data_IF_621579797650
#
_entry.id   IF_621579797650
#
_cell.length_a   1.000
_cell.length_b   1.000
_cell.length_c   1.000
_cell.angle_alpha   90.00
_cell.angle_beta   90.00
_cell.angle_gamma   90.00
#
_symmetry.space_group_name_H-M   'P 1'
#
loop_
_entity.id
_entity.type
_entity.pdbx_description
1 polymer ?
#
# COMPACT_ATOMS: atom_id res chain seq x y z
N UNK A 1 -42.02 71.69 -16.51
CA UNK A 1 -40.68 71.28 -16.30
C UNK A 1 -40.73 69.92 -15.70
N UNK A 2 -40.52 69.36 -16.76
CA UNK A 2 -40.10 67.65 -16.77
C UNK A 2 -38.50 67.75 -16.67
N UNK A 3 -38.31 67.02 -15.25
CA UNK A 3 -37.06 66.61 -15.31
C UNK A 3 -36.94 64.92 -15.25
N UNK A 4 -36.11 65.01 -16.79
CA UNK A 4 -35.88 63.28 -17.03
C UNK A 4 -35.21 63.16 -16.21
N UNK A 5 -35.69 62.23 -15.19
CA UNK A 5 -33.89 61.44 -14.53
C UNK A 5 -33.97 60.57 -15.62
N UNK A 6 -32.69 60.25 -16.68
CA UNK A 6 -32.02 59.32 -17.45
C UNK A 6 -31.19 58.33 -16.58
N UNK A 7 -31.49 57.81 -15.35
CA UNK A 7 -30.86 56.94 -15.00
C UNK A 7 -29.77 56.08 -15.86
N UNK A 8 -28.67 56.85 -15.75
CA UNK A 8 -27.25 56.09 -16.20
C UNK A 8 -26.70 54.74 -15.80
N UNK A 9 -27.43 54.00 -16.71
CA UNK A 9 -26.89 52.69 -16.41
C UNK A 9 -25.38 52.55 -16.71
N UNK A 10 -24.62 52.33 -15.31
CA UNK A 10 -23.43 52.02 -15.77
C UNK A 10 -23.34 50.98 -16.53
N UNK A 11 -22.62 50.77 -17.36
CA UNK A 11 -22.04 49.39 -18.01
C UNK A 11 -21.76 48.19 -16.45
N UNK A 12 -21.85 47.25 -16.57
CA UNK A 12 -21.57 46.51 -16.10
C UNK A 12 -20.64 45.70 -16.40
N UNK A 13 -19.52 46.16 -15.71
CA UNK A 13 -17.96 46.29 -15.94
C UNK A 13 -17.68 44.47 -15.88
N UNK A 14 -17.57 44.27 -17.28
CA UNK A 14 -17.42 42.69 -17.66
C UNK A 14 -16.48 42.47 -16.84
N UNK A 15 -16.38 42.38 -15.12
CA UNK A 15 -15.24 41.27 -14.34
C UNK A 15 -14.56 40.40 -15.05
N UNK A 16 -13.84 40.80 -16.14
CA UNK A 16 -12.52 39.82 -16.13
C UNK A 16 -12.38 39.18 -15.22
N UNK A 17 -12.98 37.24 -15.29
CA UNK A 17 -12.32 36.68 -14.41
C UNK A 17 -10.63 36.94 -13.87
N UNK A 18 -10.28 37.13 -12.83
CA UNK A 18 -9.10 37.28 -11.90
C UNK A 18 -8.41 36.05 -12.54
N UNK A 19 -7.34 35.58 -13.69
CA UNK A 19 -6.77 34.90 -13.75
C UNK A 19 -6.15 34.59 -12.34
N UNK A 20 -6.50 33.06 -11.90
CA UNK A 20 -6.35 32.41 -10.43
C UNK A 20 -4.71 31.69 -10.53
N UNK A 21 -4.08 32.00 -9.94
CA UNK A 21 -2.50 31.31 -9.95
C UNK A 21 -2.44 29.82 -9.78
N UNK A 22 -1.62 29.41 -10.87
CA UNK A 22 -2.05 28.19 -11.15
C UNK A 22 -1.23 26.94 -9.86
N UNK A 23 -1.87 26.38 -9.24
CA UNK A 23 -0.95 25.80 -8.05
C UNK A 23 -0.37 24.89 -8.68
N UNK A 24 1.10 25.07 -7.76
CA UNK A 24 2.45 24.79 -8.15
C UNK A 24 2.33 23.01 -7.91
N UNK A 25 1.38 21.98 -7.47
CA UNK A 25 1.48 20.82 -6.63
C UNK A 25 2.03 19.68 -7.75
N UNK A 26 2.61 19.79 -8.96
CA UNK A 26 2.76 19.16 -9.58
C UNK A 26 4.82 19.08 -9.78
N UNK A 27 4.71 20.78 -9.65
CA UNK A 27 5.95 20.80 -9.92
C UNK A 27 6.94 20.81 -8.71
N UNK A 28 6.31 20.93 -7.65
CA UNK A 28 7.14 20.74 -6.18
C UNK A 28 6.57 19.56 -5.19
N UNK A 29 5.97 18.53 -5.96
CA UNK A 29 5.59 17.12 -5.84
C UNK A 29 7.13 16.82 -5.28
N UNK A 30 7.03 16.37 -4.00
CA UNK A 30 8.17 15.02 -3.61
C UNK A 30 7.75 14.24 -2.73
N UNK A 31 7.82 12.56 -3.22
CA UNK A 31 7.49 11.79 -2.60
C UNK A 31 7.88 11.54 -1.02
N UNK A 32 6.80 11.62 -0.37
CA UNK A 32 7.35 11.53 1.24
C UNK A 32 7.27 10.00 1.56
N UNK A 33 7.94 9.35 2.39
CA UNK A 33 8.36 7.65 2.44
C UNK A 33 6.96 7.58 3.21
N UNK A 34 6.09 8.18 3.75
CA UNK A 34 4.37 7.65 4.88
C UNK A 34 3.95 7.32 3.43
N UNK A 35 3.80 8.54 2.29
CA UNK A 35 2.45 8.65 1.46
C UNK A 35 3.33 7.01 0.38
N UNK A 36 4.49 7.02 0.06
CA UNK A 36 4.73 5.36 -0.87
C UNK A 36 4.62 4.24 -0.04
N UNK A 37 5.05 4.49 1.37
CA UNK A 37 4.11 2.87 2.44
C UNK A 37 2.87 3.27 2.48
N UNK A 38 1.99 4.07 2.13
CA UNK A 38 0.59 4.23 2.65
C UNK A 38 -0.03 3.34 1.39
N UNK A 39 0.76 3.64 0.08
CA UNK A 39 0.36 2.91 -1.31
C UNK A 39 0.87 1.21 -1.02
N UNK A 40 1.87 1.40 -0.40
CA UNK A 40 2.75 -0.22 -0.14
C UNK A 40 1.69 -0.93 0.29
N UNK A 41 1.15 -0.42 1.68
CA UNK A 41 -0.11 -1.15 2.45
C UNK A 41 -1.31 -1.30 1.24
N UNK A 42 -1.66 -0.54 0.43
CA UNK A 42 -2.77 -0.85 0.13
C UNK A 42 -2.56 -2.39 -1.09
N UNK A 43 -1.26 -1.80 -1.78
CA UNK A 43 -1.19 -2.92 -2.96
C UNK A 43 -0.80 -3.83 -2.20
N UNK A 44 -0.31 -4.54 -0.51
CA UNK A 44 -0.22 -5.77 -0.13
C UNK A 44 -1.52 -6.06 0.67
N UNK A 45 -2.34 -5.17 1.00
CA UNK A 45 -3.70 -5.62 0.99
C UNK A 45 -4.65 -6.35 -0.46
N UNK A 46 -4.22 -5.80 -1.47
CA UNK A 46 -4.70 -6.12 -2.77
C UNK A 46 -4.12 -7.58 -3.21
N UNK A 47 -2.67 -7.73 -2.95
CA UNK A 47 -2.10 -8.91 -2.92
C UNK A 47 -2.22 -10.33 -2.52
N UNK A 48 -2.93 -9.85 -0.74
CA UNK A 48 -3.18 -10.37 0.54
C UNK A 48 -5.10 -10.88 -0.16
N UNK A 49 -5.28 -10.51 -1.19
CA UNK A 49 -7.16 -10.69 -1.37
C UNK A 49 -6.39 -11.86 -2.24
N UNK A 50 -6.26 -11.54 -3.38
CA UNK A 50 -5.38 -12.60 -4.32
C UNK A 50 -4.93 -13.84 -4.40
N UNK A 51 -3.87 -13.85 -2.66
CA UNK A 51 -3.00 -14.99 -2.34
C UNK A 51 -4.41 -15.75 -1.56
N UNK A 52 -5.69 -15.22 -1.09
CA UNK A 52 -6.09 -16.50 -0.34
C UNK A 52 -6.39 -17.52 -1.49
N UNK A 53 -6.52 -16.59 -2.72
CA UNK A 53 -6.71 -18.30 -3.84
C UNK A 53 -5.37 -18.96 -3.94
N UNK A 54 -3.97 -18.75 -3.26
CA UNK A 54 -3.16 -19.85 -3.24
C UNK A 54 -3.48 -20.73 -1.53
N UNK A 55 -4.07 -20.28 -0.85
CA UNK A 55 -4.17 -20.54 0.45
C UNK A 55 -5.47 -22.00 0.22
N UNK A 56 -6.11 -21.08 -0.58
CA UNK A 56 -7.56 -22.09 -0.58
C UNK A 56 -6.85 -23.45 -1.81
N UNK A 57 -6.43 -23.04 -2.54
CA UNK A 57 -5.98 -24.48 -3.48
C UNK A 57 -5.22 -25.30 -2.48
N UNK A 58 -4.46 -24.86 -1.70
CA UNK A 58 -3.67 -25.48 -1.17
C UNK A 58 -4.32 -26.36 -0.15
N UNK A 59 -5.49 -25.84 0.83
CA UNK A 59 -6.42 -26.69 1.53
C UNK A 59 -7.18 -27.62 0.76
N UNK A 60 -7.75 -27.11 -0.59
CA UNK A 60 -8.09 -28.42 -1.39
C UNK A 60 -7.13 -29.61 -1.79
N UNK A 61 -6.27 -28.99 -1.90
CA UNK A 61 -4.85 -30.03 -2.43
C UNK A 61 -4.89 -30.89 -1.71
N UNK A 62 -4.60 -30.67 -0.54
CA UNK A 62 -4.39 -31.56 0.47
C UNK A 62 -5.19 -32.32 1.10
N UNK A 63 -6.68 -31.98 0.67
CA UNK A 63 -6.96 -33.15 0.95
C UNK A 63 -7.27 -34.45 -0.26
N UNK A 64 -6.24 -34.92 -1.09
CA UNK A 64 -5.84 -35.98 -1.84
C UNK A 64 -4.44 -35.67 -2.13
N UNK A 65 -3.93 -37.21 -2.25
CA UNK A 65 -2.67 -36.83 -2.78
C UNK A 65 -2.00 -36.86 -3.66
N UNK A 66 -2.90 -36.91 -5.18
CA UNK A 66 -2.82 -36.00 -6.40
C UNK A 66 -2.49 -35.00 -6.58
N UNK A 67 -3.58 -34.15 -5.42
CA UNK A 67 -3.75 -32.68 -5.81
C UNK A 67 -2.96 -31.88 -4.95
N UNK A 68 -2.06 -32.83 -3.90
CA UNK A 68 -0.82 -32.30 -2.95
C UNK A 68 0.40 -31.84 -3.69
N UNK A 69 0.36 -33.41 -4.40
CA UNK A 69 1.72 -33.55 -5.33
C UNK A 69 1.75 -32.51 -6.76
N UNK A 70 1.05 -31.76 -7.09
CA UNK A 70 0.31 -30.67 -7.79
C UNK A 70 0.59 -30.00 -7.66
N UNK A 71 0.51 -29.28 -6.25
CA UNK A 71 0.74 -28.46 -5.30
C UNK A 71 2.09 -28.12 -5.04
N UNK A 72 2.56 -29.26 -4.40
CA UNK A 72 4.16 -29.18 -4.24
C UNK A 72 5.09 -29.13 -5.61
N UNK A 73 4.94 -29.66 -6.65
CA UNK A 73 5.36 -29.32 -7.80
C UNK A 73 5.35 -27.84 -8.40
N UNK A 74 4.33 -27.12 -8.09
CA UNK A 74 4.20 -25.55 -8.03
C UNK A 74 5.11 -25.13 -6.89
N UNK A 75 5.11 -25.40 -6.06
CA UNK A 75 5.74 -24.94 -4.79
C UNK A 75 6.93 -25.11 -5.26
N UNK A 76 6.87 -26.13 -5.24
CA UNK A 76 9.08 -26.54 -5.47
C UNK A 76 9.81 -26.01 -6.73
N UNK A 77 8.77 -25.25 -7.56
CA UNK A 77 9.53 -24.65 -8.99
C UNK A 77 10.20 -23.04 -8.66
N UNK A 78 10.47 -22.62 -9.19
CA UNK A 78 11.43 -21.56 -9.29
C UNK A 78 10.49 -20.24 -8.63
N UNK A 79 9.67 -19.93 -10.06
CA UNK A 79 8.52 -18.97 -10.42
C UNK A 79 7.46 -19.89 -9.08
N UNK A 80 7.16 -20.58 -8.86
CA UNK A 80 6.50 -21.11 -7.03
C UNK A 80 6.91 -19.97 -5.81
N UNK A 81 7.86 -20.53 -5.52
CA UNK A 81 9.18 -19.69 -4.87
C UNK A 81 9.34 -18.71 -4.63
N UNK A 82 8.92 -17.89 -6.08
CA UNK A 82 9.24 -16.36 -5.82
C UNK A 82 7.66 -15.49 -5.51
N UNK A 83 6.66 -16.51 -6.55
CA UNK A 83 5.60 -15.99 -5.47
C UNK A 83 4.99 -16.13 -4.22
N UNK A 84 5.25 -17.49 -3.62
CA UNK A 84 5.05 -17.41 -2.27
C UNK A 84 6.40 -16.75 -1.22
N UNK A 85 6.73 -16.23 -1.75
CA UNK A 85 8.36 -15.37 -1.12
C UNK A 85 7.45 -14.28 -1.15
N UNK A 86 6.80 -13.49 -2.20
CA UNK A 86 6.23 -12.16 -2.62
C UNK A 86 4.52 -12.31 -1.27
N UNK A 87 4.45 -13.09 -1.63
CA UNK A 87 3.22 -13.62 -0.74
C UNK A 87 2.95 -13.34 0.77
N UNK A 88 4.52 -13.99 1.12
CA UNK A 88 5.01 -14.16 2.44
C UNK A 88 4.98 -12.66 2.66
N UNK A 89 6.08 -11.85 2.21
CA UNK A 89 6.18 -10.71 2.31
C UNK A 89 4.99 -9.50 2.75
N UNK A 90 4.56 -9.89 1.47
CA UNK A 90 2.77 -9.03 1.56
C UNK A 90 2.21 -9.26 2.44
N UNK A 91 2.56 -10.53 3.15
CA UNK A 91 1.29 -10.72 4.15
C UNK A 91 1.94 -10.12 5.60
N UNK A 92 3.35 -9.87 5.53
CA UNK A 92 3.97 -9.50 7.10
C UNK A 92 3.83 -8.08 6.92
N UNK A 93 4.24 -7.75 6.04
CA UNK A 93 4.39 -5.81 5.67
C UNK A 93 2.87 -5.28 5.56
N UNK A 94 1.77 -6.33 5.03
CA UNK A 94 0.52 -5.73 5.67
C UNK A 94 -0.06 -6.10 7.42
N UNK A 95 0.53 -7.02 7.93
CA UNK A 95 0.20 -7.02 8.98
C UNK A 95 0.78 -6.36 10.16
N UNK A 96 2.49 -5.85 9.95
CA UNK A 96 2.89 -4.61 10.60
C UNK A 96 2.32 -3.12 9.55
N UNK A 97 1.89 -3.31 8.71
CA UNK A 97 1.48 -1.98 8.77
C UNK A 97 -0.07 -1.77 9.37
N UNK A 98 -1.17 -3.13 9.65
CA UNK A 98 -2.00 -3.37 10.53
C UNK A 98 -1.73 -2.51 12.26
N UNK A 99 -0.74 -2.98 12.91
CA UNK A 99 -0.23 -3.17 13.96
C UNK A 99 0.23 -1.32 14.00
N UNK A 100 0.84 -1.03 13.37
CA UNK A 100 1.36 0.42 13.27
C UNK A 100 -0.53 1.61 12.87
N UNK A 101 -0.95 1.07 12.33
CA UNK A 101 -2.90 1.97 12.79
C UNK A 101 -2.99 1.73 13.72
N UNK A 102 -2.74 0.62 14.76
CA UNK A 102 -4.00 0.24 16.01
C UNK A 102 -2.74 1.52 16.61
N UNK A 103 -1.45 1.50 16.80
CA UNK A 103 -0.38 2.17 17.53
C UNK A 103 -1.11 3.97 17.07
N UNK A 104 -1.30 4.34 16.19
CA UNK A 104 -2.13 5.22 15.47
C UNK A 104 -3.70 5.58 16.39
N UNK A 105 -4.16 4.52 16.57
CA UNK A 105 -5.57 4.64 16.87
C UNK A 105 -5.39 5.07 18.59
N UNK A 106 -4.54 5.20 19.00
CA UNK A 106 -4.26 4.78 20.30
C UNK A 106 -3.89 6.32 20.82
N UNK A 107 -3.68 7.16 19.75
CA UNK A 107 -2.96 8.57 19.58
C UNK A 107 -2.07 8.94 19.76
N UNK A 108 -0.96 7.89 19.49
CA UNK A 108 0.26 7.70 19.67
C UNK A 108 1.10 7.71 18.53
N UNK A 109 2.48 8.00 18.37
CA UNK A 109 3.41 7.93 17.33
C UNK A 109 2.47 8.95 15.88
N UNK A 110 2.15 10.02 16.17
CA UNK A 110 1.82 10.97 15.08
C UNK A 110 2.98 12.20 14.81
N UNK A 111 3.81 12.42 15.79
CA UNK A 111 5.01 13.43 15.87
C UNK A 111 5.45 12.69 14.24
N UNK A 112 6.38 13.70 14.32
CA UNK A 112 6.77 13.81 12.58
C UNK A 112 8.46 12.57 13.00
N UNK A 113 9.02 12.51 13.87
CA UNK A 113 10.16 11.56 13.80
C UNK A 113 8.89 10.08 13.82
N UNK A 114 8.57 10.35 14.96
CA UNK A 114 8.16 9.18 15.44
C UNK A 114 6.86 8.24 14.14
N UNK A 115 6.61 8.86 13.17
CA UNK A 115 5.39 8.67 12.19
C UNK A 115 6.71 7.99 11.38
N UNK A 116 7.90 8.45 11.19
CA UNK A 116 9.23 8.11 10.07
C UNK A 116 9.69 6.73 10.62
N UNK A 117 9.61 7.03 11.71
CA UNK A 117 10.41 5.72 12.30
C UNK A 117 9.36 4.32 12.64
N UNK A 118 8.11 4.55 12.42
CA UNK A 118 7.43 3.62 12.67
C UNK A 118 7.12 2.55 11.14
N UNK A 119 7.26 3.78 10.18
CA UNK A 119 7.27 3.63 8.64
C UNK A 119 8.48 2.71 8.19
N UNK A 120 9.67 3.08 8.73
CA UNK A 120 10.94 2.14 8.34
C UNK A 120 10.95 1.24 9.01
N UNK A 121 10.49 0.89 10.37
CA UNK A 121 10.33 0.00 11.28
C UNK A 121 9.76 -0.81 10.56
N UNK A 122 8.41 -0.74 10.20
CA UNK A 122 7.37 -1.49 8.78
C UNK A 122 8.35 -1.95 7.63
N UNK A 123 8.88 -1.48 7.16
CA UNK A 123 9.51 -1.54 5.60
C UNK A 123 10.55 -2.64 6.04
N UNK A 124 11.33 -2.17 6.93
CA UNK A 124 12.72 -3.31 7.67
C UNK A 124 12.32 -4.76 8.13
N UNK A 125 11.18 -4.22 9.47
CA UNK A 125 11.46 -5.42 9.99
C UNK A 125 10.04 -6.43 8.85
N UNK A 126 9.90 -5.89 8.14
CA UNK A 126 9.00 -7.19 7.00
C UNK A 126 9.67 -7.98 6.25
N UNK A 127 11.01 -7.27 5.62
CA UNK A 127 12.02 -7.59 5.00
C UNK A 127 12.30 -8.58 5.54
N UNK A 128 12.94 -8.11 6.95
CA UNK A 128 13.87 -8.77 7.84
C UNK A 128 13.20 -10.28 8.01
N UNK A 129 12.08 -10.03 8.32
CA UNK A 129 11.07 -11.31 9.18
C UNK A 129 10.95 -12.27 7.63
N UNK A 130 10.76 -11.58 6.93
CA UNK A 130 10.59 -12.94 6.09
C UNK A 130 11.84 -13.52 5.29
N UNK A 131 12.86 -12.80 5.65
CA UNK A 131 14.03 -13.30 4.83
C UNK A 131 14.54 -15.02 5.81
N UNK A 132 14.77 -14.01 7.22
CA UNK A 132 14.76 -14.77 8.16
C UNK A 132 13.82 -16.63 8.00
N UNK A 133 12.63 -16.09 7.63
CA UNK A 133 11.59 -16.91 8.14
C UNK A 133 11.81 -17.69 6.59
N UNK A 134 12.31 -17.28 5.17
CA UNK A 134 13.18 -18.00 4.48
C UNK A 134 13.97 -18.57 4.63
N UNK A 135 14.86 -18.20 5.09
CA UNK A 135 16.27 -19.20 5.59
C UNK A 135 15.78 -20.57 6.42
N UNK A 136 15.23 -19.89 7.42
CA UNK A 136 14.54 -21.01 8.00
C UNK A 136 14.06 -22.13 7.48
N UNK A 137 13.10 -21.81 6.82
CA UNK A 137 12.02 -22.90 6.15
C UNK A 137 13.31 -23.68 4.85
N UNK A 138 14.28 -23.51 3.96
CA UNK A 138 15.43 -23.61 3.48
C UNK A 138 16.05 -24.34 4.26
N UNK A 139 16.49 -23.90 5.37
CA UNK A 139 17.71 -25.14 6.26
C UNK A 139 16.76 -25.98 6.78
N UNK A 140 15.62 -26.05 7.27
CA UNK A 140 14.93 -26.96 7.62
C UNK A 140 14.16 -27.81 6.61
N UNK A 141 13.96 -27.82 5.79
CA UNK A 141 13.89 -28.78 4.66
C UNK A 141 14.25 -29.48 3.52
N UNK A 142 15.19 -28.38 3.29
CA UNK A 142 16.15 -28.61 2.22
C UNK A 142 16.07 -28.87 1.25
N UNK A 143 14.92 -27.91 0.85
CA UNK A 143 14.35 -27.24 -0.44
C UNK A 143 15.19 -26.42 -0.95
N UNK A 144 16.75 -26.74 -1.59
CA UNK A 144 17.34 -25.60 -2.14
C UNK A 144 17.48 -25.78 -4.00
#
# INVERSE_FOLDING_TARGET
>A
MRISMMAETSPLERRVPAERPLSPHLQIYRPMLTMMMSIVHRLTGFANYFGTLLLAWWLIAAASPNGYAKFQWFASSWIGRLILFGYTWSVIHHMLGGIRHLIWDTGRGFGPKEREWLVAANLVGSIAITVVLWIFIILTTGVG
#
